data_IF_117493444241
#
_entry.id   IF_117493444241
#
_cell.length_a   1.000
_cell.length_b   1.000
_cell.length_c   1.000
_cell.angle_alpha   90.00
_cell.angle_beta   90.00
_cell.angle_gamma   90.00
#
_symmetry.space_group_name_H-M   'P 1'
#
loop_
_entity.id
_entity.type
_entity.pdbx_description
1 polymer ?
#
# COMPACT_ATOMS: atom_id res chain seq x y z
N UNK A 1 47.87 -16.68 -26.61
CA UNK A 1 47.33 -15.30 -25.61
C UNK A 1 45.46 -15.66 -25.58
N UNK A 2 44.97 -15.99 -26.81
CA UNK A 2 43.87 -16.15 -26.96
C UNK A 2 42.74 -17.24 -26.05
N UNK A 3 43.59 -18.06 -26.44
CA UNK A 3 42.98 -19.24 -25.75
C UNK A 3 42.88 -19.03 -24.13
N UNK A 4 43.56 -18.59 -23.22
CA UNK A 4 43.55 -18.17 -21.89
C UNK A 4 42.30 -17.44 -21.73
N UNK A 5 42.38 -16.20 -22.55
CA UNK A 5 40.80 -14.89 -22.37
C UNK A 5 40.24 -15.69 -22.43
N UNK A 6 39.65 -16.74 -23.76
CA UNK A 6 38.39 -16.99 -23.88
C UNK A 6 37.96 -18.35 -22.45
N UNK A 7 39.00 -18.63 -22.15
CA UNK A 7 38.95 -19.85 -20.83
C UNK A 7 38.43 -19.20 -19.47
N UNK A 8 39.01 -17.54 -19.87
CA UNK A 8 38.32 -16.94 -18.12
C UNK A 8 37.13 -16.12 -18.54
N UNK A 9 36.74 -15.92 -20.23
CA UNK A 9 34.97 -15.05 -19.86
C UNK A 9 34.25 -16.12 -20.43
N UNK A 10 34.38 -17.99 -20.51
CA UNK A 10 33.62 -18.71 -20.21
C UNK A 10 33.90 -19.36 -18.69
N UNK A 11 34.76 -19.10 -18.19
CA UNK A 11 35.01 -19.51 -16.34
C UNK A 11 33.93 -17.77 -15.88
N UNK A 12 33.60 -17.01 -16.33
CA UNK A 12 33.06 -16.02 -15.62
C UNK A 12 31.43 -16.01 -16.05
N UNK A 13 31.29 -16.42 -17.42
CA UNK A 13 29.55 -16.38 -17.59
C UNK A 13 29.42 -17.49 -16.98
N UNK A 14 30.08 -18.79 -17.26
CA UNK A 14 29.46 -20.10 -16.25
C UNK A 14 29.09 -19.35 -14.81
N UNK A 15 29.99 -18.97 -14.33
CA UNK A 15 29.54 -18.29 -12.49
C UNK A 15 28.39 -17.91 -12.64
N UNK A 16 28.11 -16.47 -13.57
CA UNK A 16 26.86 -15.80 -13.56
C UNK A 16 25.83 -16.54 -14.02
N UNK A 17 25.40 -17.36 -14.79
CA UNK A 17 24.69 -18.31 -15.21
C UNK A 17 24.08 -19.51 -13.84
N UNK A 18 25.32 -19.32 -13.23
CA UNK A 18 25.15 -20.42 -12.21
C UNK A 18 24.42 -19.57 -10.83
N UNK A 19 24.96 -18.30 -10.82
CA UNK A 19 24.39 -17.67 -9.86
C UNK A 19 22.95 -17.39 -10.21
N UNK A 20 22.38 -17.25 -11.66
CA UNK A 20 21.47 -16.43 -12.06
C UNK A 20 20.29 -17.68 -11.93
N UNK A 21 20.79 -18.85 -11.85
CA UNK A 21 19.56 -19.84 -11.78
C UNK A 21 19.90 -20.29 -10.09
N UNK A 22 20.61 -20.33 -9.39
CA UNK A 22 20.64 -20.36 -8.03
C UNK A 22 19.34 -19.33 -7.23
N UNK A 23 19.39 -18.06 -7.93
CA UNK A 23 18.70 -16.72 -8.01
C UNK A 23 17.29 -17.10 -8.25
N UNK A 24 17.29 -18.01 -9.43
CA UNK A 24 15.78 -18.04 -10.17
C UNK A 24 14.84 -19.37 -9.03
N UNK A 25 15.69 -20.62 -8.29
CA UNK A 25 15.19 -21.16 -7.85
C UNK A 25 13.97 -20.87 -6.46
N UNK A 26 14.51 -19.83 -5.81
CA UNK A 26 14.66 -19.56 -4.27
C UNK A 26 12.86 -19.01 -4.39
N UNK A 27 12.02 -18.51 -5.45
CA UNK A 27 10.34 -18.10 -4.72
C UNK A 27 9.79 -19.04 -4.65
N UNK A 28 9.71 -20.32 -5.32
CA UNK A 28 8.62 -21.72 -4.86
C UNK A 28 9.12 -22.26 -3.53
N UNK A 29 10.68 -22.36 -3.71
CA UNK A 29 10.61 -23.14 -2.43
C UNK A 29 10.65 -22.37 -0.92
N UNK A 30 10.78 -20.52 -1.21
CA UNK A 30 10.45 -19.69 -0.13
C UNK A 30 9.14 -19.94 0.45
N UNK A 31 8.03 -19.99 -0.51
CA UNK A 31 6.54 -20.14 -0.55
C UNK A 31 6.42 -21.70 1.03
N UNK A 32 7.23 -22.75 0.24
CA UNK A 32 7.13 -23.59 1.30
C UNK A 32 7.71 -23.86 2.52
N UNK A 33 8.85 -22.90 2.40
CA UNK A 33 9.31 -22.70 4.17
C UNK A 33 8.37 -22.08 5.53
N UNK A 34 8.44 -22.77 6.18
CA UNK A 34 7.42 -22.75 7.37
C UNK A 34 8.29 -22.22 8.26
N UNK A 35 9.60 -21.70 8.33
CA UNK A 35 10.32 -20.97 9.46
C UNK A 35 9.63 -19.75 9.31
N UNK A 36 9.26 -19.54 10.84
CA UNK A 36 9.06 -18.17 11.47
C UNK A 36 10.35 -17.36 11.03
N UNK A 37 10.43 -16.38 10.08
CA UNK A 37 11.34 -15.68 9.83
C UNK A 37 11.47 -14.44 10.73
N UNK A 38 12.71 -14.14 11.85
CA UNK A 38 12.49 -13.08 12.95
C UNK A 38 11.90 -13.01 13.37
N UNK A 39 11.13 -13.27 14.34
CA UNK A 39 10.07 -13.70 15.21
C UNK A 39 9.98 -12.23 15.86
N UNK A 40 10.76 -12.00 16.61
CA UNK A 40 10.90 -11.06 17.46
C UNK A 40 10.63 -9.37 16.95
N UNK A 41 11.06 -8.59 15.56
CA UNK A 41 11.06 -8.33 15.22
C UNK A 41 10.14 -7.93 13.93
N UNK A 42 9.39 -6.25 13.71
CA UNK A 42 8.11 -6.58 13.02
C UNK A 42 6.62 -6.68 13.25
N UNK A 43 6.35 -6.67 14.75
CA UNK A 43 5.21 -7.76 15.00
C UNK A 43 4.26 -6.77 14.48
N UNK A 44 3.89 -5.59 14.80
CA UNK A 44 3.00 -4.48 15.15
C UNK A 44 3.22 -4.25 13.25
N UNK A 45 3.99 -4.14 12.50
CA UNK A 45 3.90 -3.81 11.47
C UNK A 45 3.12 -5.18 10.81
N UNK A 46 3.43 -6.31 11.08
CA UNK A 46 3.32 -7.33 10.34
C UNK A 46 1.56 -7.73 10.84
N UNK A 47 1.45 -7.54 12.02
CA UNK A 47 -0.03 -7.57 12.38
C UNK A 47 -1.29 -6.74 11.68
N UNK A 48 -0.75 -5.34 11.67
CA UNK A 48 -1.75 -4.18 10.93
C UNK A 48 -1.63 -4.61 9.63
N UNK A 49 -1.05 -5.09 9.12
CA UNK A 49 -0.82 -5.38 7.27
C UNK A 49 -1.69 -6.68 7.41
N UNK A 50 -1.47 -7.49 7.97
CA UNK A 50 -2.46 -8.77 7.73
C UNK A 50 -3.44 -8.34 8.22
N UNK A 51 -3.97 -7.92 9.42
CA UNK A 51 -5.27 -7.10 9.36
C UNK A 51 -6.03 -6.08 8.36
N UNK A 52 -5.18 -5.45 7.78
CA UNK A 52 -5.73 -4.21 7.09
C UNK A 52 -5.96 -5.16 5.30
N UNK A 53 -5.21 -6.22 5.29
CA UNK A 53 -5.36 -7.44 4.29
C UNK A 53 -6.55 -8.36 4.20
N UNK A 54 -6.42 -8.57 5.17
CA UNK A 54 -8.56 -9.33 6.01
C UNK A 54 -9.25 -8.59 5.94
N UNK A 55 -9.21 -7.30 6.40
CA UNK A 55 -10.70 -5.95 6.21
C UNK A 55 -11.47 -6.09 4.57
N UNK A 56 -10.21 -5.89 3.54
CA UNK A 56 -10.36 -6.28 2.80
C UNK A 56 -10.75 -6.83 1.54
N UNK A 57 -10.31 -8.33 2.11
CA UNK A 57 -10.93 -9.68 1.72
C UNK A 57 -12.61 -9.48 2.12
N UNK A 58 -12.85 -9.16 3.52
CA UNK A 58 -14.28 -9.09 4.20
C UNK A 58 -14.83 -8.28 3.29
N UNK A 59 -14.24 -6.92 3.11
CA UNK A 59 -15.38 -6.28 2.33
C UNK A 59 -15.72 -6.98 1.12
N UNK A 60 -14.65 -7.73 0.29
CA UNK A 60 -14.86 -7.64 -1.41
C UNK A 60 -15.55 -9.14 -0.99
N UNK A 61 -15.18 -10.17 0.02
CA UNK A 61 -16.44 -11.20 -0.10
C UNK A 61 -17.70 -10.87 0.19
N UNK A 62 -17.65 -9.48 0.93
CA UNK A 62 -19.29 -9.43 1.57
C UNK A 62 -19.72 -8.45 0.13
N UNK A 63 -19.12 -7.92 -0.84
CA UNK A 63 -19.47 -7.15 -2.45
C UNK A 63 -19.89 -9.07 -2.89
N UNK A 64 -18.82 -9.38 -3.10
CA UNK A 64 -19.61 -10.93 -3.91
C UNK A 64 -20.64 -11.39 -3.45
N UNK A 65 -20.53 -11.39 -1.92
CA UNK A 65 -22.10 -12.07 -1.55
C UNK A 65 -23.32 -11.06 -2.27
N UNK A 66 -22.73 -10.25 -1.76
CA UNK A 66 -24.22 -9.62 -2.51
C UNK A 66 -24.26 -9.10 -4.41
N UNK A 67 -23.67 -9.56 -4.78
CA UNK A 67 -23.08 -9.31 -6.46
C UNK A 67 -23.96 -10.94 -6.88
N UNK A 68 -23.94 -12.23 -6.00
CA UNK A 68 -24.32 -13.03 -6.36
C UNK A 68 -25.76 -13.65 -5.94
N UNK A 69 -26.61 -12.62 -4.95
CA UNK A 69 -27.64 -12.86 -4.71
C UNK A 69 -28.71 -13.85 -5.32
N UNK A 70 -28.57 -13.97 -6.50
CA UNK A 70 -29.31 -14.75 -7.39
C UNK A 70 -29.20 -16.11 -7.97
N UNK A 71 -27.62 -16.24 -7.51
CA UNK A 71 -27.03 -17.19 -7.98
C UNK A 71 -27.34 -18.87 -7.59
N UNK A 72 -28.08 -18.99 -6.64
CA UNK A 72 -28.53 -19.99 -6.13
C UNK A 72 -27.34 -20.78 -5.32
N UNK A 73 -26.67 -21.85 -5.02
CA UNK A 73 -25.88 -22.35 -3.84
C UNK A 73 -24.51 -21.31 -4.21
N UNK A 74 -24.03 -20.89 -5.54
CA UNK A 74 -22.49 -19.86 -5.68
C UNK A 74 -22.80 -18.72 -5.04
N UNK A 75 -24.31 -18.16 -4.64
CA UNK A 75 -24.09 -16.77 -3.68
C UNK A 75 -23.10 -17.18 -2.31
N UNK A 76 -23.08 -18.37 -1.38
CA UNK A 76 -22.55 -19.53 -0.40
C UNK A 76 -21.20 -19.61 -0.54
N UNK A 77 -20.46 -20.23 -2.11
CA UNK A 77 -19.60 -21.06 -1.94
C UNK A 77 -18.70 -20.34 -2.42
N UNK A 78 -19.25 -19.17 -3.38
CA UNK A 78 -17.90 -18.52 -4.05
C UNK A 78 -17.49 -17.46 -3.12
N UNK A 79 -17.80 -16.86 -2.23
CA UNK A 79 -17.52 -15.94 -1.28
C UNK A 79 -17.12 -16.65 -0.08
N UNK A 80 -17.70 -18.01 0.64
CA UNK A 80 -16.56 -18.63 1.19
C UNK A 80 -15.41 -18.91 1.05
N UNK A 81 -14.94 -19.58 -0.32
CA UNK A 81 -14.35 -19.57 -0.78
C UNK A 81 -13.18 -19.08 -1.29
N UNK A 82 -13.12 -17.63 -1.46
CA UNK A 82 -12.31 -16.47 -1.09
C UNK A 82 -12.28 -16.25 -0.03
N UNK A 83 -13.15 -16.02 0.95
CA UNK A 83 -12.66 -15.71 2.15
C UNK A 83 -11.49 -16.49 3.06
N UNK A 84 -11.36 -17.95 2.71
CA UNK A 84 -10.80 -19.20 3.03
C UNK A 84 -8.98 -18.71 2.38
N UNK A 85 -9.37 -18.87 0.71
CA UNK A 85 -7.93 -18.72 0.52
C UNK A 85 -7.33 -17.19 0.48
N UNK A 86 -7.97 -16.03 0.70
CA UNK A 86 -7.70 -14.92 0.78
C UNK A 86 -7.15 -14.48 2.41
N UNK A 87 -7.89 -15.23 2.95
CA UNK A 87 -7.07 -15.15 4.65
C UNK A 87 -5.92 -15.98 4.82
N UNK A 88 -6.06 -17.17 4.48
CA UNK A 88 -4.46 -18.12 4.10
C UNK A 88 -3.32 -17.48 3.00
N UNK A 89 -3.65 -16.64 2.23
CA UNK A 89 -2.72 -16.13 1.52
C UNK A 89 -2.37 -14.96 2.21
N UNK A 90 -3.05 -14.15 2.68
CA UNK A 90 -2.53 -12.86 3.32
C UNK A 90 -1.52 -13.44 4.64
N UNK A 91 -2.11 -14.53 5.34
CA UNK A 91 -1.13 -14.77 6.35
C UNK A 91 -0.28 -15.13 5.97
N UNK A 92 0.10 -16.18 4.51
CA UNK A 92 1.52 -16.75 4.39
C UNK A 92 2.29 -15.79 3.51
N UNK A 93 1.87 -14.55 2.82
CA UNK A 93 2.48 -13.59 1.93
C UNK A 93 3.11 -12.34 3.55
N UNK A 94 2.70 -12.15 4.73
CA UNK A 94 2.97 -11.31 5.19
C UNK A 94 3.55 -11.79 6.43
N UNK A 95 3.63 -13.54 5.91
CA UNK A 95 5.16 -14.40 6.72
C UNK A 95 6.21 -14.82 5.91
N UNK A 96 6.17 -14.53 4.36
CA UNK A 96 7.24 -14.58 3.41
C UNK A 96 8.80 -14.00 4.17
N UNK A 97 9.87 -14.46 3.71
CA UNK A 97 10.86 -13.61 4.20
C UNK A 97 11.66 -12.51 3.89
N UNK A 98 10.93 -12.98 2.52
CA UNK A 98 11.63 -10.94 1.75
C UNK A 98 10.56 -9.89 2.16
N UNK A 99 9.30 -10.56 2.03
CA UNK A 99 8.36 -9.14 2.61
C UNK A 99 8.34 -8.66 3.91
N UNK A 100 8.75 -9.87 4.89
CA UNK A 100 9.04 -9.28 5.87
C UNK A 100 10.28 -8.72 6.49
N UNK A 101 11.15 -8.96 5.89
CA UNK A 101 12.58 -8.10 5.66
C UNK A 101 12.28 -6.22 5.50
N UNK A 102 10.97 -6.00 4.29
CA UNK A 102 10.74 -5.20 3.98
C UNK A 102 9.67 -4.38 4.97
N UNK A 103 8.81 -5.00 5.48
CA UNK A 103 8.36 -4.45 6.39
C UNK A 103 8.90 -4.17 8.05
N UNK A 104 10.06 -4.75 8.44
CA UNK A 104 10.63 -4.59 9.81
C UNK A 104 11.79 -3.02 8.83
N UNK A 105 11.81 -3.27 7.30
CA UNK A 105 13.10 -1.86 7.23
C UNK A 105 12.09 -0.78 7.16
N UNK A 106 10.63 -0.80 6.75
CA UNK A 106 10.01 0.03 7.04
C UNK A 106 10.16 0.90 8.40
N UNK A 107 9.38 -0.35 9.36
CA UNK A 107 9.06 0.12 10.85
C UNK A 107 10.37 0.79 11.50
N UNK A 108 11.70 0.76 11.12
CA UNK A 108 12.93 1.16 10.80
C UNK A 108 13.03 2.65 10.77
N UNK A 109 12.26 2.76 9.20
CA UNK A 109 12.57 4.16 8.62
C UNK A 109 11.03 4.98 9.29
N UNK A 110 10.13 4.17 9.69
CA UNK A 110 9.26 4.93 10.38
C UNK A 110 9.55 5.56 11.67
N UNK A 111 10.57 5.16 12.02
CA UNK A 111 10.94 5.09 13.79
C UNK A 111 11.79 6.27 13.73
N UNK A 112 12.20 6.77 12.64
CA UNK A 112 13.04 8.01 12.05
C UNK A 112 12.23 9.35 11.79
N UNK A 113 11.18 9.08 11.53
CA UNK A 113 10.01 10.34 11.66
C UNK A 113 9.85 10.96 13.31
N UNK A 114 10.12 11.84 13.17
CA UNK A 114 9.65 12.70 14.27
C UNK A 114 8.00 13.18 13.91
N UNK A 115 6.95 12.42 14.43
CA UNK A 115 5.37 13.18 14.50
C UNK A 115 5.44 14.36 15.15
N UNK A 116 4.67 15.35 14.58
CA UNK A 116 4.36 16.64 15.35
C UNK A 116 3.79 16.67 16.07
N UNK A 117 3.63 17.04 17.62
CA UNK A 117 3.28 16.75 18.68
C UNK A 117 1.48 17.70 17.91
N UNK A 118 0.53 17.38 19.27
CA UNK A 118 -1.10 17.96 18.82
C UNK A 118 -0.83 19.45 19.00
N UNK A 119 -0.08 20.35 19.48
CA UNK A 119 -0.16 21.42 19.29
C UNK A 119 0.93 22.19 18.01
N UNK A 120 1.45 21.45 17.90
CA UNK A 120 2.25 21.82 16.71
C UNK A 120 1.20 21.80 15.13
N UNK A 121 0.40 20.56 15.27
CA UNK A 121 -0.59 20.21 14.29
C UNK A 121 -1.25 21.36 14.16
N UNK A 122 -1.94 21.69 15.46
CA UNK A 122 -3.08 22.83 15.28
C UNK A 122 -2.54 24.24 15.27
N UNK A 123 -1.67 24.59 15.73
CA UNK A 123 -0.63 25.77 15.36
C UNK A 123 -0.75 25.68 13.83
N UNK A 124 -0.06 24.81 13.30
CA UNK A 124 0.22 24.87 11.45
C UNK A 124 -1.41 25.20 10.73
N UNK A 125 -2.42 24.03 11.31
CA UNK A 125 -3.35 23.88 10.87
C UNK A 125 -4.57 25.57 11.23
N UNK A 126 -4.27 26.19 11.98
CA UNK A 126 -5.29 27.33 12.08
C UNK A 126 -4.76 28.23 10.98
N UNK A 127 -3.61 28.32 11.10
CA UNK A 127 -3.14 29.53 10.00
C UNK A 127 -3.43 29.32 8.54
N UNK A 128 -3.49 27.98 8.29
CA UNK A 128 -4.15 27.22 6.84
C UNK A 128 -5.71 27.64 6.66
N UNK A 129 -6.16 27.63 7.58
CA UNK A 129 -7.80 27.73 8.08
C UNK A 129 -7.99 28.84 7.84
N UNK A 130 -7.58 30.10 8.79
CA UNK A 130 -7.40 31.49 8.46
C UNK A 130 -6.97 32.07 6.96
N UNK A 131 -6.30 31.62 5.98
CA UNK A 131 -5.97 31.87 5.41
C UNK A 131 -6.86 31.52 4.32
N UNK A 132 -7.27 30.46 4.12
CA UNK A 132 -8.60 29.91 3.36
C UNK A 132 -9.77 30.84 3.69
N UNK A 133 -10.10 31.17 4.92
CA UNK A 133 -11.48 31.48 5.66
C UNK A 133 -10.96 33.36 4.77
N UNK A 134 -9.96 33.78 4.98
CA UNK A 134 -9.36 35.10 4.32
C UNK A 134 -9.74 35.24 2.99
N UNK A 135 -9.10 34.44 2.23
CA UNK A 135 -9.38 34.20 0.79
C UNK A 135 -10.68 33.77 0.34
N UNK A 136 -11.30 33.30 0.95
CA UNK A 136 -12.87 32.92 1.05
C UNK A 136 -13.81 34.16 0.96
N UNK A 137 -13.12 35.03 2.08
CA UNK A 137 -14.26 36.76 2.30
C UNK A 137 -13.61 37.56 1.59
N UNK A 138 -12.56 37.61 1.24
CA UNK A 138 -12.20 38.27 -0.48
C UNK A 138 -12.52 37.99 -1.43
N UNK A 139 -12.88 36.77 -1.79
CA UNK A 139 -13.76 36.30 -3.01
C UNK A 139 -15.29 36.65 -3.14
N UNK A 140 -15.79 36.06 -1.88
CA UNK A 140 -17.00 36.51 -1.41
C UNK A 140 -16.97 38.42 -2.20
N UNK A 141 -16.32 39.06 -1.52
CA UNK A 141 -16.25 40.16 -2.08
C UNK A 141 -16.34 40.79 -3.22
N UNK A 142 -15.03 40.26 -4.14
CA UNK A 142 -15.35 40.77 -5.37
C UNK A 142 -16.65 40.05 -6.03
N UNK A 143 -16.93 38.72 -5.72
CA UNK A 143 -18.63 38.26 -6.17
C UNK A 143 -19.62 39.37 -6.38
N UNK A 144 -19.60 39.42 -5.08
CA UNK A 144 -20.40 40.73 -4.64
C UNK A 144 -20.41 42.11 -5.48
N UNK A 145 -19.45 42.43 -5.71
CA UNK A 145 -19.16 43.86 -6.38
C UNK A 145 -19.61 43.53 -8.14
N UNK A 146 -19.22 42.28 -8.48
CA UNK A 146 -19.25 42.37 -9.45
C UNK A 146 -20.58 42.14 -9.67
N UNK A 147 -21.20 40.89 -9.15
CA UNK A 147 -22.94 41.17 -9.39
C UNK A 147 -23.24 42.06 -8.80
N UNK A 148 -22.98 43.61 -8.01
CA UNK A 148 -23.72 44.89 -8.25
C UNK A 148 -23.50 45.39 -9.29
N UNK A 149 -22.02 45.66 -9.98
CA UNK A 149 -21.92 46.15 -11.30
C UNK A 149 -22.71 45.52 -12.47
N UNK A 150 -23.02 44.23 -12.51
CA UNK A 150 -23.44 43.87 -13.58
C UNK A 150 -24.83 43.79 -13.53
N UNK A 151 -25.85 43.84 -12.15
CA UNK A 151 -27.22 44.58 -11.82
C UNK A 151 -27.19 45.60 -12.59
N UNK A 152 -26.62 46.83 -11.81
CA UNK A 152 -26.33 48.17 -12.37
C UNK A 152 -26.09 48.02 -13.97
N UNK A 153 -25.57 47.99 -14.39
CA UNK A 153 -25.83 47.59 -15.98
C UNK A 153 -26.64 46.54 -16.95
N UNK A 154 -27.45 45.82 -15.91
CA UNK A 154 -28.59 45.50 -16.38
C UNK A 154 -28.79 43.92 -17.19
N UNK A 155 -27.26 43.84 -16.70
CA UNK A 155 -26.99 42.15 -17.90
C UNK A 155 -27.38 41.18 -16.77
N UNK A 156 -27.30 41.39 -15.54
CA UNK A 156 -27.70 40.67 -14.44
C UNK A 156 -29.24 41.04 -14.21
N UNK A 157 -30.39 40.37 -14.05
CA UNK A 157 -31.57 40.46 -13.18
C UNK A 157 -31.63 40.71 -11.75
#
# INVERSE_FOLDING_TARGET
MAAVWLHGVLRETLVMSKQKAMSASSIVGEIFHVGLYKPTQGRITRQVTCASVWIVVLLATFKLYQTLYDAGEWQYIAPFALLIVGFWAAYRTVNYAKFADFLIAVEAEMNKVSWPSWAELVRSSIVVIFVILFLAAVLFGYDTVWRIIFTYLGVLK
#
